data_IF_454998389260
#
_entry.id   IF_454998389260
#
_cell.length_a   1.000
_cell.length_b   1.000
_cell.length_c   1.000
_cell.angle_alpha   90.00
_cell.angle_beta   90.00
_cell.angle_gamma   90.00
#
_symmetry.space_group_name_H-M   'P 1'
#
loop_
_entity.id
_entity.type
_entity.pdbx_description
1 polymer ?
#
# COMPACT_ATOMS: atom_id res chain seq x y z
N UNK A 1 -16.81 4.56 5.90
CA UNK A 1 -16.37 3.16 5.00
C UNK A 1 -16.58 1.86 6.19
N UNK A 2 -17.21 1.11 5.87
CA UNK A 2 -16.95 0.14 6.58
C UNK A 2 -15.92 -0.83 6.86
N UNK A 3 -15.43 -1.05 7.95
CA UNK A 3 -14.13 -1.89 8.13
C UNK A 3 -14.03 -3.08 7.29
N UNK A 4 -15.38 -3.70 6.43
CA UNK A 4 -15.75 -4.84 5.30
C UNK A 4 -14.40 -4.26 4.10
N UNK A 5 -14.49 -3.00 3.55
CA UNK A 5 -14.32 -2.51 2.41
C UNK A 5 -12.82 -2.09 2.66
N UNK A 6 -12.13 -1.84 3.89
CA UNK A 6 -10.67 -1.23 4.07
C UNK A 6 -10.15 -2.82 3.46
N UNK A 7 -10.54 -3.99 4.06
CA UNK A 7 -9.91 -4.93 4.12
C UNK A 7 -9.66 -5.94 2.93
N UNK A 8 -10.96 -5.60 1.78
CA UNK A 8 -11.19 -6.06 0.35
C UNK A 8 -9.99 -5.10 -0.19
N UNK A 9 -10.23 -4.07 -0.02
CA UNK A 9 -9.06 -2.58 -0.69
C UNK A 9 -7.56 -3.31 -0.44
N UNK A 10 -7.45 -4.12 0.97
CA UNK A 10 -5.86 -4.59 1.05
C UNK A 10 -5.61 -5.23 0.89
N UNK A 11 -6.54 -6.36 0.56
CA UNK A 11 -6.42 -7.74 -0.43
C UNK A 11 -5.96 -7.59 -1.82
N UNK A 12 -6.80 -6.44 -2.30
CA UNK A 12 -6.47 -6.12 -3.78
C UNK A 12 -5.08 -5.63 -3.74
N UNK A 13 -4.41 -4.51 -3.20
CA UNK A 13 -2.70 -4.20 -2.79
C UNK A 13 -1.91 -5.25 -3.13
N UNK A 14 -2.67 -5.98 -2.11
CA UNK A 14 -1.41 -7.47 -1.68
C UNK A 14 -1.55 -8.51 -3.05
N UNK A 15 -2.56 -8.59 -3.66
CA UNK A 15 -2.89 -9.26 -4.87
C UNK A 15 -2.06 -8.55 -6.03
N UNK A 16 -2.33 -7.18 -5.91
CA UNK A 16 -1.50 -6.79 -6.93
C UNK A 16 -0.13 -6.48 -6.68
N UNK A 17 -0.07 -6.23 -5.96
CA UNK A 17 1.43 -6.33 -5.26
C UNK A 17 2.83 -7.72 -5.53
N UNK A 18 1.72 -8.68 -5.31
CA UNK A 18 2.42 -10.29 -5.20
C UNK A 18 2.31 -10.27 -7.10
N UNK A 19 1.31 -9.94 -7.93
CA UNK A 19 1.58 -10.04 -9.52
C UNK A 19 2.53 -9.21 -9.70
N UNK A 20 3.02 -7.71 -9.75
CA UNK A 20 4.09 -7.04 -9.66
C UNK A 20 4.99 -7.42 -9.54
N UNK A 21 5.38 -8.39 -8.29
CA UNK A 21 6.92 -9.13 -7.98
C UNK A 21 6.94 -10.16 -8.80
N UNK A 22 6.34 -10.37 -10.05
CA UNK A 22 7.03 -11.07 -11.06
C UNK A 22 7.33 -10.07 -12.08
N UNK A 23 7.49 -8.75 -12.31
CA UNK A 23 7.61 -8.00 -13.16
C UNK A 23 9.24 -7.55 -12.11
N UNK A 24 9.60 -6.41 -13.03
CA UNK A 24 11.00 -5.19 -11.93
C UNK A 24 9.79 -4.28 -11.86
N UNK A 25 9.67 -4.22 -10.24
CA UNK A 25 8.82 -3.46 -9.51
C UNK A 25 9.37 -3.29 -8.03
N UNK A 26 8.79 -1.93 -7.28
CA UNK A 26 9.94 -1.58 -5.86
C UNK A 26 9.42 -2.89 -4.88
N UNK A 27 10.50 -3.74 -4.97
CA UNK A 27 10.81 -4.76 -4.20
C UNK A 27 9.88 -4.36 -2.22
N UNK A 28 9.89 -3.00 -2.26
CA UNK A 28 9.46 -2.23 -1.13
C UNK A 28 7.34 -2.92 -1.37
N UNK A 29 6.64 -2.74 -1.85
CA UNK A 29 5.51 -2.51 -2.26
C UNK A 29 4.78 -4.04 -1.78
N UNK A 30 4.81 -5.37 -2.08
CA UNK A 30 4.64 -6.19 -1.24
C UNK A 30 4.73 -6.77 0.30
N UNK A 31 5.84 -6.23 0.68
CA UNK A 31 6.29 -6.32 2.11
C UNK A 31 5.13 -5.18 2.93
N UNK A 32 5.52 -4.08 2.16
CA UNK A 32 3.97 -3.12 2.88
C UNK A 32 2.75 -3.52 2.71
N UNK A 33 2.56 -4.22 1.69
CA UNK A 33 0.59 -4.82 1.44
C UNK A 33 0.42 -5.57 2.15
N UNK A 34 1.64 -6.49 2.61
CA UNK A 34 0.84 -7.63 3.47
C UNK A 34 1.04 -7.01 4.78
N UNK A 35 1.85 -6.42 5.40
CA UNK A 35 1.71 -5.89 6.49
C UNK A 35 0.52 -4.69 6.90
N UNK A 36 0.12 -4.25 5.78
CA UNK A 36 -1.21 -3.69 5.84
C UNK A 36 -2.05 -4.44 6.28
N UNK A 37 -2.40 -5.72 5.28
CA UNK A 37 -3.60 -6.72 6.01
C UNK A 37 -3.32 -7.10 6.92
N UNK A 38 -2.10 -7.47 8.08
CA UNK A 38 -1.96 -8.17 8.95
C UNK A 38 -2.18 -7.07 10.13
N UNK A 39 -2.07 -5.73 10.12
CA UNK A 39 -2.27 -4.49 10.69
C UNK A 39 -3.66 -3.56 10.68
N UNK A 40 -4.90 -3.81 9.44
CA UNK A 40 -6.01 -3.21 9.63
C UNK A 40 -6.79 -4.34 10.60
N UNK A 41 -6.83 -5.65 10.67
CA UNK A 41 -7.67 -6.52 11.28
C UNK A 41 -7.58 -5.67 13.31
N UNK A 42 -6.35 -5.16 13.35
CA UNK A 42 -5.81 -4.70 14.79
C UNK A 42 -6.32 -3.27 15.23
N UNK A 43 -6.56 -2.44 14.02
CA UNK A 43 -7.16 -0.98 14.42
C UNK A 43 -8.38 -1.34 15.18
N UNK A 44 -9.20 -2.07 14.89
CA UNK A 44 -10.69 -2.33 15.22
C UNK A 44 -10.91 -2.68 16.96
N UNK A 45 -9.72 -3.56 17.57
CA UNK A 45 -9.54 -4.10 19.12
C UNK A 45 -8.30 -2.58 19.68
N UNK A 46 -8.79 -1.37 19.37
CA UNK A 46 -7.74 -0.15 20.38
C UNK A 46 -6.76 -0.61 20.64
N UNK A 47 -5.87 -1.87 20.57
CA UNK A 47 -4.26 -1.89 21.20
C UNK A 47 -3.33 -1.89 20.12
N UNK A 48 -3.80 -1.33 18.65
CA UNK A 48 -2.45 -1.21 17.50
C UNK A 48 -2.42 0.19 17.06
N UNK A 49 -2.94 1.32 17.91
CA UNK A 49 -3.16 3.00 17.44
C UNK A 49 -1.54 3.52 17.03
N UNK A 50 -0.39 3.19 17.68
CA UNK A 50 1.07 3.28 17.52
C UNK A 50 1.49 2.75 16.34
N UNK A 51 1.21 1.32 16.31
CA UNK A 51 2.13 0.50 15.33
C UNK A 51 1.25 0.80 13.66
N UNK A 52 0.12 1.49 13.63
CA UNK A 52 -0.72 1.78 12.73
C UNK A 52 0.03 3.07 12.20
N UNK A 53 0.40 4.31 13.13
CA UNK A 53 0.73 5.36 12.77
C UNK A 53 1.98 5.34 12.02
N UNK A 54 2.95 4.23 12.88
CA UNK A 54 3.94 3.92 12.19
C UNK A 54 3.77 3.54 10.99
N UNK A 55 2.64 2.14 10.15
CA UNK A 55 2.52 1.55 9.19
C UNK A 55 2.17 3.08 8.16
N UNK A 56 1.25 4.07 8.83
CA UNK A 56 0.74 4.91 7.69
C UNK A 56 1.94 6.10 7.29
N UNK A 57 3.05 5.96 8.23
CA UNK A 57 3.87 6.96 7.86
C UNK A 57 4.68 6.37 7.07
N UNK A 58 5.10 4.76 7.21
CA UNK A 58 5.73 4.01 6.54
C UNK A 58 5.38 4.09 4.84
N UNK A 59 4.09 3.81 4.62
CA UNK A 59 2.78 3.79 3.61
C UNK A 59 3.41 5.20 2.68
N UNK A 60 3.17 6.05 3.76
CA UNK A 60 3.23 7.86 3.18
C UNK A 60 4.86 7.99 2.15
N UNK A 61 5.72 7.09 3.06
CA UNK A 61 7.26 7.46 2.75
C UNK A 61 7.11 6.69 1.49
N UNK A 62 6.68 5.18 1.40
CA UNK A 62 6.54 4.26 0.44
C UNK A 62 6.26 4.71 -0.96
N UNK A 63 5.00 5.68 -0.86
CA UNK A 63 4.81 6.76 -2.07
C UNK A 63 5.93 7.80 -3.16
N UNK A 64 6.69 7.99 -2.07
CA UNK A 64 7.51 8.62 -2.52
C UNK A 64 8.70 8.02 -3.40
N UNK A 65 8.90 6.63 -2.35
CA UNK A 65 10.40 5.63 -3.12
C UNK A 65 9.49 5.23 -4.45
N UNK A 66 8.06 5.40 -4.47
CA UNK A 66 7.74 4.69 -5.61
C UNK A 66 8.09 5.88 -6.75
N UNK A 67 7.55 7.11 -6.63
CA UNK A 67 7.92 8.29 -7.49
C UNK A 67 9.23 8.37 -7.96
N UNK A 68 10.53 8.07 -7.42
CA UNK A 68 11.85 8.16 -7.06
C UNK A 68 12.10 6.69 -8.39
N UNK A 69 11.41 5.74 -8.03
CA UNK A 69 11.65 4.64 -8.53
C UNK A 69 11.22 4.49 -9.74
N UNK A 70 9.99 4.72 -9.96
CA UNK A 70 9.25 4.93 -11.58
C UNK A 70 10.18 6.12 -12.82
N UNK A 71 10.43 7.63 -11.80
CA UNK A 71 11.32 8.28 -12.90
C UNK A 71 12.75 7.44 -13.11
N UNK A 72 13.30 6.83 -12.42
CA UNK A 72 14.98 6.42 -12.38
C UNK A 72 14.80 4.89 -13.26
N UNK A 73 13.51 4.02 -13.56
CA UNK A 73 13.35 3.00 -14.43
C UNK A 73 12.48 3.39 -15.70
N UNK A 74 12.83 3.14 -16.57
CA UNK A 74 12.46 3.11 -18.23
C UNK A 74 11.63 1.86 -18.09
N UNK A 75 10.75 1.21 -17.18
CA UNK A 75 9.44 0.06 -17.59
C UNK A 75 8.86 0.06 -18.12
N UNK A 76 8.42 -1.54 -18.63
CA UNK A 76 6.87 -1.54 -19.61
C UNK A 76 5.96 -0.80 -19.11
N UNK A 77 4.51 -0.64 -20.28
CA UNK A 77 3.77 0.31 -19.70
C UNK A 77 2.54 -0.20 -18.90
N UNK A 78 2.67 -2.16 -18.81
CA UNK A 78 1.94 -2.60 -18.34
C UNK A 78 2.33 -2.60 -16.94
N UNK A 79 3.55 -2.51 -16.77
CA UNK A 79 3.84 -2.64 -14.73
C UNK A 79 3.72 -1.07 -14.48
N UNK A 80 4.16 -0.23 -15.09
CA UNK A 80 3.46 1.29 -15.28
C UNK A 80 2.08 1.40 -14.71
N UNK A 81 1.31 0.65 -15.11
CA UNK A 81 -0.02 0.35 -14.53
C UNK A 81 -0.51 0.03 -13.31
N UNK A 82 0.39 -1.30 -13.27
CA UNK A 82 -0.14 -2.00 -11.91
C UNK A 82 0.25 -0.61 -10.83
N UNK A 83 1.54 0.02 -11.10
CA UNK A 83 2.18 0.92 -10.05
C UNK A 83 1.17 1.97 -9.89
N UNK A 84 0.40 2.58 -10.95
CA UNK A 84 -0.27 3.41 -10.82
C UNK A 84 -1.75 2.93 -9.85
N UNK A 85 -2.03 1.72 -10.07
CA UNK A 85 -3.15 1.22 -9.24
C UNK A 85 -3.20 0.75 -7.87
N UNK A 86 -1.59 0.61 -7.72
CA UNK A 86 -0.86 0.75 -6.37
C UNK A 86 -1.04 1.80 -5.70
N UNK A 87 -1.02 2.72 -6.45
CA UNK A 87 -0.63 4.08 -6.29
C UNK A 87 -1.75 4.54 -5.60
N UNK A 88 -3.35 4.34 -6.35
CA UNK A 88 -5.14 5.15 -6.30
C UNK A 88 -5.24 4.16 -5.03
N UNK A 89 -4.64 3.09 -4.72
CA UNK A 89 -5.21 2.26 -3.66
C UNK A 89 -4.22 2.78 -2.20
N UNK A 90 -3.16 3.02 -2.55
CA UNK A 90 -1.92 4.01 -1.19
C UNK A 90 -2.73 5.55 -0.99
N UNK A 91 -3.66 6.01 -2.16
CA UNK A 91 -3.72 7.50 -1.91
C UNK A 91 -5.14 7.66 -0.42
N UNK A 92 -6.37 6.26 -1.18
CA UNK A 92 -6.91 6.01 -0.65
C UNK A 92 -7.51 5.58 1.17
N UNK A 93 -5.94 4.66 1.00
CA UNK A 93 -5.86 4.79 2.42
C UNK A 93 -5.03 6.15 3.03
N UNK A 94 -4.55 6.91 2.96
CA UNK A 94 -3.84 8.27 2.84
C UNK A 94 -5.07 9.41 3.74
N UNK A 95 -6.57 9.26 3.77
CA UNK A 95 -7.25 9.85 4.47
C UNK A 95 -7.69 9.39 5.69
N UNK A 96 -6.86 9.60 6.89
CA UNK A 96 -6.78 9.55 8.16
C UNK A 96 -5.99 10.33 8.94
N UNK A 97 -6.54 11.76 8.92
CA UNK A 97 -6.62 12.31 9.96
C UNK A 97 -8.14 12.72 10.47
N UNK A 98 -8.65 11.93 11.09
CA UNK A 98 -10.07 12.40 12.17
C UNK A 98 -9.34 12.58 13.24
N UNK A 99 -8.92 13.72 13.81
CA UNK A 99 -9.12 13.60 15.13
C UNK A 99 -10.90 14.46 14.93
#
# INVERSE_FOLDING_TARGET
MSDLDLNRLLQGHVVLSALAAFSDVPAWNLPLALVGLVLVPQLGDGHGAESVRQFVLALGGSVLLDVVWFVSHSTHGFVRLVILLNWLLKVRFLPLPSV
#
